data_IF_615858871698
#
_entry.id   IF_615858871698
#
_cell.length_a   1.000
_cell.length_b   1.000
_cell.length_c   1.000
_cell.angle_alpha   90.00
_cell.angle_beta   90.00
_cell.angle_gamma   90.00
#
_symmetry.space_group_name_H-M   'P 1'
#
loop_
_entity.id
_entity.type
_entity.pdbx_description
1 polymer ?
#
# COMPACT_ATOMS: atom_id res chain seq x y z
N UNK A 1 13.24 0.49 11.85
CA UNK A 1 12.21 -0.18 11.86
C UNK A 1 11.66 0.06 10.61
N UNK A 2 11.73 -0.54 9.69
CA UNK A 2 10.50 -0.26 7.99
C UNK A 2 9.62 -0.12 8.34
N UNK A 3 8.68 0.50 6.82
CA UNK A 3 7.42 0.64 7.45
C UNK A 3 6.43 -0.45 7.18
N UNK A 4 7.12 -0.99 6.64
CA UNK A 4 6.42 -3.17 6.55
C UNK A 4 6.89 -3.40 7.86
N UNK A 5 7.96 -3.96 8.33
CA UNK A 5 8.07 -4.37 9.44
C UNK A 5 7.10 -3.46 11.20
N UNK A 6 7.13 -2.22 10.84
CA UNK A 6 5.93 -1.63 11.70
C UNK A 6 4.44 -1.93 11.39
N UNK A 7 3.98 -1.93 10.25
CA UNK A 7 2.78 -2.72 10.02
C UNK A 7 2.43 -4.36 9.85
N UNK A 8 3.26 -5.12 10.13
CA UNK A 8 3.42 -6.62 10.60
C UNK A 8 3.62 -6.65 12.04
N UNK A 9 4.10 -5.96 12.95
CA UNK A 9 4.13 -5.97 14.26
C UNK A 9 3.43 -5.33 14.88
N UNK A 10 2.62 -5.04 14.27
CA UNK A 10 0.96 -4.23 14.87
C UNK A 10 -0.20 -4.83 13.97
N UNK A 11 0.41 -5.90 13.47
CA UNK A 11 -0.32 -7.00 12.76
C UNK A 11 -1.96 -6.16 11.89
N UNK A 12 -1.44 -5.21 11.58
CA UNK A 12 -1.85 -4.93 10.16
C UNK A 12 -2.02 -5.39 8.78
N UNK A 13 -0.63 -6.08 8.49
CA UNK A 13 -0.08 -6.62 7.58
C UNK A 13 0.43 -8.34 8.06
N UNK A 14 -0.55 -9.36 7.58
CA UNK A 14 -0.20 -10.73 8.47
C UNK A 14 -0.14 -11.90 7.52
N UNK A 15 -0.50 -11.63 6.08
CA UNK A 15 -1.09 -12.54 5.44
C UNK A 15 0.18 -12.92 4.54
N UNK A 16 1.21 -14.08 4.30
CA UNK A 16 2.30 -13.97 3.88
C UNK A 16 2.30 -13.28 1.72
N UNK A 17 1.37 -13.60 1.43
CA UNK A 17 1.43 -13.30 0.20
C UNK A 17 0.82 -11.87 -0.26
N UNK A 18 0.24 -11.19 0.80
CA UNK A 18 0.51 -9.55 0.54
C UNK A 18 1.53 -9.21 1.84
N UNK A 19 2.44 -9.79 2.18
CA UNK A 19 3.75 -9.14 2.54
C UNK A 19 4.44 -8.87 1.98
N UNK A 20 4.44 -10.38 1.11
CA UNK A 20 5.63 -10.13 -0.40
C UNK A 20 4.85 -9.25 -1.22
N UNK A 21 3.97 -9.01 -1.52
CA UNK A 21 3.64 -7.87 -2.53
C UNK A 21 4.02 -6.50 -1.66
N UNK A 22 3.64 -6.14 -0.88
CA UNK A 22 4.06 -5.09 -0.22
C UNK A 22 5.49 -4.99 -0.23
N UNK A 23 6.26 -5.94 -0.07
CA UNK A 23 7.95 -6.32 -0.68
C UNK A 23 8.64 -5.87 -1.59
N UNK A 24 7.87 -6.28 -2.65
CA UNK A 24 8.05 -5.88 -3.69
C UNK A 24 7.53 -5.47 -4.86
N UNK A 25 6.92 -4.04 -4.02
CA UNK A 25 6.08 -2.93 -4.49
C UNK A 25 6.97 -1.70 -4.36
N UNK A 26 7.70 -1.03 -4.63
CA UNK A 26 7.90 0.23 -4.48
C UNK A 26 7.40 1.58 -4.55
N UNK A 27 6.65 1.62 -3.29
CA UNK A 27 5.61 3.03 -3.40
C UNK A 27 5.91 4.00 -3.65
N UNK A 28 7.02 4.38 -4.00
CA UNK A 28 7.87 5.63 -4.74
C UNK A 28 7.68 5.59 -6.32
N UNK A 29 7.49 4.59 -6.70
CA UNK A 29 7.05 4.72 -8.11
C UNK A 29 5.86 5.37 -8.69
N UNK A 30 5.43 5.27 -7.57
CA UNK A 30 3.68 6.04 -7.77
C UNK A 30 2.97 7.13 -7.21
N UNK A 31 4.65 7.78 -7.01
CA UNK A 31 4.76 9.08 -6.38
C UNK A 31 5.30 10.37 -7.36
N UNK A 32 4.70 11.52 -7.30
CA UNK A 32 5.55 12.76 -8.06
C UNK A 32 7.12 12.58 -7.50
N UNK A 33 7.93 12.92 -8.55
CA UNK A 33 9.35 13.24 -7.63
C UNK A 33 9.28 14.09 -7.05
N UNK A 34 8.72 14.90 -6.58
CA UNK A 34 8.98 15.62 -5.60
C UNK A 34 8.52 15.42 -4.16
N UNK A 35 8.04 13.96 -4.04
CA UNK A 35 7.36 13.35 -3.13
C UNK A 35 7.91 12.13 -2.78
N UNK A 36 8.74 11.60 -3.30
CA UNK A 36 8.82 10.29 -3.38
C UNK A 36 9.91 10.09 -2.22
N UNK A 37 10.70 10.75 -1.68
CA UNK A 37 11.37 11.04 -0.39
C UNK A 37 10.27 10.40 0.66
N UNK A 38 9.00 11.12 1.01
CA UNK A 38 7.93 10.25 1.31
C UNK A 38 7.56 9.41 1.61
N UNK A 39 7.98 8.40 0.47
CA UNK A 39 7.17 7.41 0.19
C UNK A 39 7.08 5.93 1.62
N UNK A 40 7.90 6.18 2.70
CA UNK A 40 7.85 5.29 3.75
C UNK A 40 7.00 5.73 4.80
N UNK A 41 6.47 7.13 4.36
CA UNK A 41 5.36 7.66 5.59
C UNK A 41 3.82 6.79 5.43
N UNK A 42 3.69 6.21 6.65
CA UNK A 42 2.23 5.68 6.68
C UNK A 42 1.26 6.76 6.76
N UNK A 43 1.10 7.76 5.84
CA UNK A 43 0.18 8.96 5.57
C UNK A 43 -0.25 8.47 3.72
N UNK A 44 -1.28 9.27 3.80
CA UNK A 44 -2.04 9.56 2.50
C UNK A 44 -1.33 10.55 1.43
N UNK A 45 -0.33 10.27 0.89
CA UNK A 45 0.53 11.15 0.41
C UNK A 45 -0.61 12.04 -1.21
N UNK A 46 -0.49 13.38 -1.39
CA UNK A 46 -0.96 14.10 -2.65
C UNK A 46 -0.12 13.65 -3.90
N UNK A 47 -0.77 13.16 -4.76
CA UNK A 47 -0.60 12.51 -6.58
C UNK A 47 -0.63 13.89 -7.53
N UNK A 48 -1.46 14.99 -6.89
CA UNK A 48 -1.91 15.83 -8.40
C UNK A 48 -3.24 15.65 -8.13
N UNK A 49 -3.97 16.44 -8.81
CA UNK A 49 -5.63 16.57 -9.52
C UNK A 49 -6.47 16.11 -7.98
N UNK A 50 -6.16 16.49 -7.45
CA UNK A 50 -7.06 16.35 -5.84
C UNK A 50 -6.64 15.21 -5.18
N UNK A 51 -6.24 14.43 -5.95
CA UNK A 51 -6.20 12.81 -5.55
C UNK A 51 -4.76 12.58 -4.77
N UNK A 52 -4.68 11.32 -4.23
CA UNK A 52 -3.95 10.97 -2.83
C UNK A 52 -3.51 9.17 -3.02
N UNK A 53 -2.23 9.42 -3.37
CA UNK A 53 -2.01 7.48 -2.62
C UNK A 53 -2.24 7.19 -1.71
N UNK A 54 -2.96 6.43 -1.61
CA UNK A 54 -3.40 6.13 -0.08
C UNK A 54 -2.98 5.81 1.16
N UNK A 55 -3.02 5.75 2.38
CA UNK A 55 -2.00 5.31 3.30
C UNK A 55 -1.54 3.79 3.68
N UNK A 56 -0.53 3.87 3.65
CA UNK A 56 0.16 2.31 3.25
C UNK A 56 -0.99 1.25 4.17
N UNK A 57 -1.10 1.48 5.23
CA UNK A 57 -2.07 0.71 7.16
C UNK A 57 -3.48 1.16 6.05
N UNK A 58 -3.91 1.50 5.58
CA UNK A 58 -5.41 1.37 4.62
C UNK A 58 -5.44 0.42 3.73
N UNK A 59 -4.08 0.42 2.84
CA UNK A 59 -4.36 -0.53 1.71
C UNK A 59 -4.03 -1.60 2.49
N UNK A 60 -2.99 -2.13 3.53
CA UNK A 60 -2.86 -3.49 4.05
C UNK A 60 -4.12 -3.61 4.69
N UNK A 61 -5.15 -3.04 5.24
CA UNK A 61 -6.04 -3.43 6.00
C UNK A 61 -7.35 -3.78 4.83
N UNK A 62 -7.62 -2.90 4.05
CA UNK A 62 -8.41 -3.17 2.76
C UNK A 62 -8.07 -4.75 2.20
N UNK A 63 -7.00 -5.20 2.26
CA UNK A 63 -6.06 -6.51 1.21
C UNK A 63 -6.55 -7.39 1.98
N UNK A 64 -6.50 -7.11 3.33
CA UNK A 64 -6.34 -8.37 4.63
C UNK A 64 -7.83 -8.85 4.33
N UNK A 65 -8.50 -7.26 4.61
CA UNK A 65 -10.05 -7.68 4.12
C UNK A 65 -10.48 -8.57 2.98
N UNK A 66 -9.83 -8.40 1.66
CA UNK A 66 -10.82 -8.59 1.02
C UNK A 66 -9.86 -10.19 0.60
N UNK A 67 -8.67 -10.65 1.56
CA UNK A 67 -8.03 -12.36 1.26
C UNK A 67 -7.66 -12.60 -0.03
N UNK A 68 -7.24 -11.74 -1.03
CA UNK A 68 -7.35 -12.49 -2.50
C UNK A 68 -6.59 -13.36 -2.86
N UNK A 69 -6.89 -14.61 -3.57
CA UNK A 69 -6.57 -15.92 -4.16
C UNK A 69 -6.36 -15.74 -5.23
N UNK A 70 -4.91 -16.47 -5.88
CA UNK A 70 -4.70 -16.41 -7.28
C UNK A 70 -5.71 -16.92 -7.99
N UNK A 71 -6.26 -16.29 -9.28
CA UNK A 71 -6.73 -17.09 -10.00
C UNK A 71 -8.05 -16.20 -9.80
N UNK A 72 -8.21 -15.20 -9.11
CA UNK A 72 -9.60 -14.39 -9.10
C UNK A 72 -9.94 -12.94 -10.06
N UNK A 73 -11.08 -12.73 -10.34
CA UNK A 73 -11.21 -11.51 -11.09
C UNK A 73 -11.20 -10.28 -10.26
N UNK A 74 -10.83 -9.00 -9.77
CA UNK A 74 -11.06 -8.28 -8.99
C UNK A 74 -11.12 -6.56 -9.73
N UNK A 75 -12.38 -6.31 -9.45
CA UNK A 75 -12.26 -4.63 -9.71
C UNK A 75 -12.21 -3.81 -8.59
N UNK A 76 -11.10 -3.16 -8.89
CA UNK A 76 -10.95 -1.70 -8.29
C UNK A 76 -11.28 -0.51 -9.12
N UNK A 77 -11.54 -0.06 -8.34
CA UNK A 77 -12.58 1.36 -8.40
C UNK A 77 -11.65 2.78 -7.83
N UNK A 78 -10.75 3.48 -8.86
CA UNK A 78 -10.32 4.76 -8.08
C UNK A 78 -8.41 4.31 -8.30
N UNK A 79 -8.19 3.94 -9.87
CA UNK A 79 -7.01 3.78 -10.03
C UNK A 79 -5.81 4.69 -9.87
N UNK A 80 -6.17 5.69 -9.01
CA UNK A 80 -5.24 7.35 -8.47
C UNK A 80 -5.48 6.94 -6.92
#
# INVERSE_FOLDING_TARGET
>A
MGLIDMLIKEKWLKSPQIIDAFRNIARADFLPEKVKYLSELNEPISIGYGQTNSQPLTVAFMLELLAPLPGEKILDIGAG
#
